data_IF_706789919522
#
_entry.id   IF_706789919522
#
_cell.length_a   1.000
_cell.length_b   1.000
_cell.length_c   1.000
_cell.angle_alpha   90.00
_cell.angle_beta   90.00
_cell.angle_gamma   90.00
#
_symmetry.space_group_name_H-M   'P 1'
#
loop_
_entity.id
_entity.type
_entity.pdbx_description
1 polymer ?
#
# COMPACT_ATOMS: atom_id res chain seq x y z
N UNK A 1 11.26 -38.01 -0.03
CA UNK A 1 9.81 -37.82 0.53
C UNK A 1 9.93 -36.04 0.69
N UNK A 2 8.58 -35.67 0.27
CA UNK A 2 8.61 -34.24 0.59
C UNK A 2 8.86 -33.42 1.76
N UNK A 3 9.09 -32.51 1.71
CA UNK A 3 9.32 -31.66 3.08
C UNK A 3 7.91 -31.80 3.58
N UNK A 4 7.14 -30.77 3.12
CA UNK A 4 5.93 -30.34 3.15
C UNK A 4 4.88 -30.41 2.67
N UNK A 5 3.66 -30.81 3.08
CA UNK A 5 2.51 -31.14 2.74
C UNK A 5 1.65 -30.02 1.25
N UNK A 6 2.35 -29.42 0.77
CA UNK A 6 1.86 -28.81 -0.07
C UNK A 6 2.64 -29.48 -1.47
N UNK A 7 4.01 -30.95 -1.25
CA UNK A 7 4.83 -31.29 -2.55
C UNK A 7 5.55 -30.70 -2.96
N UNK A 8 6.44 -31.32 -3.95
CA UNK A 8 7.54 -30.55 -4.51
C UNK A 8 7.75 -29.22 -4.85
N UNK A 9 6.68 -29.49 -6.24
CA UNK A 9 6.07 -28.32 -7.07
C UNK A 9 6.08 -26.68 -6.28
N UNK A 10 5.84 -26.67 -4.76
CA UNK A 10 5.57 -25.83 -4.19
C UNK A 10 6.71 -25.18 -3.36
N UNK A 11 7.54 -26.22 -2.65
CA UNK A 11 8.97 -26.39 -2.39
C UNK A 11 10.01 -25.39 -3.73
N UNK A 12 9.70 -25.80 -4.84
CA UNK A 12 10.95 -25.64 -5.84
C UNK A 12 10.64 -24.12 -5.96
N UNK A 13 9.24 -23.71 -6.02
CA UNK A 13 8.89 -22.39 -5.83
C UNK A 13 9.17 -21.41 -5.40
N UNK A 14 9.21 -21.92 -4.00
CA UNK A 14 9.41 -21.20 -2.42
C UNK A 14 10.80 -21.23 -2.13
N UNK A 15 11.64 -22.21 -2.55
CA UNK A 15 13.10 -21.85 -2.55
C UNK A 15 13.77 -21.21 -3.74
N UNK A 16 13.59 -20.78 -4.68
CA UNK A 16 13.92 -19.31 -6.00
C UNK A 16 14.91 -18.46 -5.26
N UNK A 17 14.63 -17.60 -3.99
CA UNK A 17 15.55 -17.26 -2.79
C UNK A 17 17.30 -17.14 -3.25
N UNK A 18 17.53 -19.13 -2.70
CA UNK A 18 18.32 -19.51 -2.99
C UNK A 18 19.47 -19.60 -4.06
N UNK A 19 18.92 -19.04 -5.13
CA UNK A 19 19.78 -19.01 -6.51
C UNK A 19 20.87 -17.52 -6.05
N UNK A 20 20.08 -16.78 -5.24
CA UNK A 20 20.88 -15.38 -5.20
C UNK A 20 22.38 -15.83 -4.20
N UNK A 21 22.26 -17.08 -3.53
CA UNK A 21 23.08 -17.15 -2.86
C UNK A 21 24.21 -18.69 -3.40
N UNK A 22 23.73 -18.99 -4.20
CA UNK A 22 24.45 -20.00 -5.48
C UNK A 22 25.08 -19.21 -6.95
N UNK A 23 24.33 -18.43 -7.44
CA UNK A 23 24.69 -18.08 -8.28
C UNK A 23 25.73 -16.99 -8.85
N UNK A 24 25.31 -15.96 -7.60
CA UNK A 24 26.10 -14.54 -7.38
C UNK A 24 27.42 -14.84 -6.89
N UNK A 25 28.13 -15.77 -6.83
CA UNK A 25 29.64 -15.72 -6.62
C UNK A 25 29.75 -14.94 -5.42
N UNK A 26 28.53 -15.23 -4.53
CA UNK A 26 28.98 -14.35 -2.94
C UNK A 26 28.04 -13.23 -2.76
N UNK A 27 28.58 -11.88 -4.24
CA UNK A 27 28.38 -10.74 -4.04
C UNK A 27 26.97 -10.36 -3.41
N UNK A 28 25.85 -11.18 -3.98
CA UNK A 28 24.01 -11.22 -3.92
C UNK A 28 23.82 -12.42 -2.48
N UNK A 29 24.54 -13.01 -2.14
CA UNK A 29 24.28 -14.08 -1.14
C UNK A 29 23.59 -13.59 0.13
N UNK A 30 23.15 -12.48 0.70
CA UNK A 30 23.12 -11.73 2.26
C UNK A 30 21.27 -11.56 1.72
N UNK A 31 21.16 -11.38 -0.10
CA UNK A 31 19.88 -10.99 -0.12
C UNK A 31 18.70 -11.98 0.12
N UNK A 32 19.41 -13.22 -0.19
CA UNK A 32 18.71 -14.57 0.25
C UNK A 32 18.45 -14.35 1.62
N UNK A 33 19.15 -14.39 2.67
CA UNK A 33 18.71 -14.65 4.04
C UNK A 33 18.33 -13.07 4.40
N UNK A 34 18.53 -12.12 4.02
CA UNK A 34 16.98 -10.61 4.01
C UNK A 34 15.90 -11.14 3.76
N UNK A 35 15.96 -12.02 2.56
CA UNK A 35 14.46 -12.26 1.84
C UNK A 35 13.66 -13.01 2.65
N UNK A 36 14.39 -14.18 3.23
CA UNK A 36 13.67 -15.48 4.04
C UNK A 36 13.62 -14.62 5.91
N UNK A 37 14.19 -13.47 6.12
CA UNK A 37 14.06 -12.62 7.04
C UNK A 37 12.54 -12.17 7.05
N UNK A 38 12.30 -11.25 5.65
CA UNK A 38 11.58 -10.79 5.68
C UNK A 38 9.87 -11.10 6.17
N UNK A 39 9.57 -12.57 4.96
CA UNK A 39 8.69 -13.50 4.74
C UNK A 39 8.30 -14.22 6.28
N UNK A 40 9.39 -14.91 7.11
CA UNK A 40 9.35 -15.38 8.44
C UNK A 40 9.40 -14.44 9.50
N UNK A 41 10.03 -14.00 9.35
CA UNK A 41 10.36 -12.82 10.38
C UNK A 41 11.33 -13.14 11.77
N UNK A 42 11.92 -14.80 11.17
CA UNK A 42 13.01 -15.22 12.25
C UNK A 42 13.92 -14.50 12.26
N UNK A 43 15.03 -14.22 13.22
CA UNK A 43 15.86 -12.92 13.56
C UNK A 43 16.82 -14.31 13.44
N UNK A 44 17.25 -15.70 13.59
CA UNK A 44 18.53 -15.92 13.61
C UNK A 44 18.81 -15.79 12.12
N UNK A 45 18.07 -15.72 10.93
CA UNK A 45 18.61 -15.51 9.74
C UNK A 45 18.22 -13.94 9.31
N UNK A 46 18.14 -12.63 10.28
CA UNK A 46 18.60 -11.67 9.62
C UNK A 46 20.25 -11.70 10.73
N UNK A 47 20.40 -12.34 11.26
CA UNK A 47 21.61 -11.99 11.97
C UNK A 47 22.62 -12.62 10.65
N UNK A 48 22.54 -14.00 10.18
CA UNK A 48 22.97 -14.81 8.97
C UNK A 48 23.43 -13.50 7.91
N UNK A 49 21.99 -12.61 7.75
CA UNK A 49 22.30 -11.97 6.46
C UNK A 49 23.14 -10.64 6.89
N UNK A 50 23.27 -10.17 8.40
CA UNK A 50 24.01 -9.25 8.32
C UNK A 50 25.28 -9.27 8.87
N UNK A 51 25.41 -10.85 9.04
CA UNK A 51 27.33 -11.37 8.76
C UNK A 51 27.43 -11.54 7.64
N UNK A 52 27.09 -11.85 6.83
CA UNK A 52 27.46 -12.13 5.03
C UNK A 52 27.55 -10.85 4.35
N UNK A 53 26.74 -9.78 4.70
CA UNK A 53 26.47 -8.13 3.95
C UNK A 53 28.05 -7.61 4.66
N UNK A 54 28.87 -7.86 6.14
CA UNK A 54 29.53 -7.27 6.50
C UNK A 54 30.75 -7.65 5.84
N UNK A 55 30.57 -9.21 5.65
CA UNK A 55 31.86 -10.00 4.76
C UNK A 55 32.44 -9.54 3.54
N UNK A 56 31.04 -8.84 2.71
CA UNK A 56 30.97 -8.27 1.78
C UNK A 56 31.91 -6.88 1.63
N UNK A 57 30.66 -6.10 2.89
CA UNK A 57 31.61 -4.72 2.69
C UNK A 57 33.23 -4.91 3.06
N UNK A 58 33.02 -5.26 4.20
CA UNK A 58 34.69 -5.28 4.76
C UNK A 58 35.46 -5.75 3.15
N UNK A 59 35.20 -6.47 2.59
CA UNK A 59 36.41 -7.17 1.57
C UNK A 59 36.55 -6.06 0.62
N UNK A 60 34.93 -5.21 0.06
CA UNK A 60 34.91 -3.95 -0.96
C UNK A 60 35.92 -2.72 -0.59
N UNK A 61 35.80 -2.60 1.32
CA UNK A 61 36.34 -1.79 1.74
C UNK A 61 37.79 -1.37 1.62
N UNK A 62 38.31 -3.38 1.86
CA UNK A 62 39.85 -3.33 1.85
C UNK A 62 40.48 -3.48 0.18
N UNK A 63 39.72 -3.50 -0.66
CA UNK A 63 39.77 -3.55 -2.04
C UNK A 63 40.03 -2.32 -2.25
N UNK A 64 39.26 -1.18 -2.10
CA UNK A 64 39.40 -0.19 -1.79
C UNK A 64 40.38 0.66 -1.84
N UNK A 65 40.93 0.46 -0.29
CA UNK A 65 41.90 1.02 0.55
C UNK A 65 43.45 0.55 -0.17
N UNK A 66 43.10 -0.59 -0.42
CA UNK A 66 44.62 -1.29 -0.82
C UNK A 66 44.70 -1.61 -2.21
N UNK A 67 44.77 -0.78 -3.51
CA UNK A 67 44.33 -0.62 -4.72
C UNK A 67 45.75 -1.54 -5.38
N UNK A 68 46.52 -1.01 -4.70
CA UNK A 68 48.22 -1.76 -5.03
C UNK A 68 47.91 -3.26 -4.65
N UNK A 69 48.71 -4.19 -5.18
CA UNK A 69 49.37 -5.81 -4.93
C UNK A 69 49.52 -5.47 -3.17
N UNK A 70 48.30 -5.83 -2.39
CA UNK A 70 48.61 -6.19 -1.41
C UNK A 70 48.27 -7.09 -0.36
N UNK A 71 48.99 -8.12 0.53
CA UNK A 71 48.77 -9.57 1.20
C UNK A 71 47.10 -9.29 1.51
N UNK A 72 46.82 -7.95 2.29
CA UNK A 72 45.35 -8.02 2.82
C UNK A 72 44.20 -8.34 1.73
N UNK A 73 44.39 -7.91 0.38
CA UNK A 73 43.44 -7.99 -0.38
C UNK A 73 43.44 -9.48 -0.87
N UNK A 74 44.57 -10.14 -1.00
CA UNK A 74 44.64 -11.97 -0.88
C UNK A 74 43.91 -12.48 0.07
N UNK A 75 44.34 -12.05 1.35
CA UNK A 75 43.59 -12.64 2.31
C UNK A 75 42.32 -12.41 2.57
N UNK A 76 41.84 -11.48 2.48
CA UNK A 76 40.24 -10.77 2.71
C UNK A 76 39.49 -11.43 1.56
N UNK A 77 39.77 -11.43 -0.28
CA UNK A 77 39.54 -12.11 -0.66
C UNK A 77 39.30 -14.12 -0.85
N UNK A 78 40.34 -14.22 -0.43
CA UNK A 78 40.50 -15.75 0.50
C UNK A 78 38.92 -16.17 1.36
N UNK A 79 39.02 -15.09 2.64
CA UNK A 79 37.75 -14.81 3.27
C UNK A 79 36.26 -15.27 2.94
N UNK A 80 36.49 -14.50 1.87
CA UNK A 80 35.35 -14.06 1.01
C UNK A 80 34.66 -15.21 0.31
N UNK A 81 35.32 -16.06 0.00
CA UNK A 81 35.12 -17.03 -1.00
C UNK A 81 34.88 -18.20 -0.17
N UNK A 82 35.83 -18.34 1.42
CA UNK A 82 35.24 -19.03 2.11
C UNK A 82 34.10 -19.07 2.99
N UNK A 83 33.39 -17.71 3.10
CA UNK A 83 32.32 -16.89 3.40
C UNK A 83 31.03 -17.50 2.58
N UNK A 84 31.35 -17.46 1.39
CA UNK A 84 30.20 -17.55 0.28
C UNK A 84 30.49 -19.00 0.34
N UNK A 85 31.49 -20.17 0.18
CA UNK A 85 30.81 -21.05 0.35
C UNK A 85 30.12 -21.92 1.49
N UNK A 86 30.36 -21.32 2.73
CA UNK A 86 29.62 -21.23 3.73
C UNK A 86 28.39 -21.36 3.97
N UNK A 87 28.03 -19.97 2.85
CA UNK A 87 26.72 -19.70 2.66
C UNK A 87 25.66 -20.79 2.01
N UNK A 88 26.28 -21.19 0.67
CA UNK A 88 25.72 -22.36 0.22
C UNK A 88 25.28 -23.11 0.99
N UNK A 89 26.26 -23.35 1.94
CA UNK A 89 25.86 -24.76 2.74
C UNK A 89 24.71 -24.60 4.09
N UNK A 90 24.47 -23.40 3.90
CA UNK A 90 23.49 -23.18 5.36
C UNK A 90 22.57 -22.55 4.52
N UNK A 91 22.60 -21.92 3.64
CA UNK A 91 21.07 -22.09 2.57
C UNK A 91 20.36 -23.64 2.13
N UNK A 92 21.16 -24.36 2.27
CA UNK A 92 20.56 -25.78 2.32
C UNK A 92 20.50 -26.16 3.20
N UNK A 93 20.44 -26.24 4.31
CA UNK A 93 19.99 -26.19 5.79
C UNK A 93 18.76 -25.48 6.37
N UNK A 94 18.93 -24.40 6.03
CA UNK A 94 17.99 -23.23 5.88
C UNK A 94 16.63 -23.54 5.30
N UNK A 95 16.97 -24.60 4.41
CA UNK A 95 15.70 -24.35 3.47
C UNK A 95 14.54 -25.25 4.04
N UNK A 96 15.20 -26.36 4.63
CA UNK A 96 14.09 -27.36 5.22
C UNK A 96 12.99 -26.56 6.44
N UNK A 97 13.89 -25.38 7.59
CA UNK A 97 13.30 -24.99 8.28
C UNK A 97 12.14 -23.90 7.64
N UNK A 98 12.74 -22.81 6.88
CA UNK A 98 11.96 -22.10 5.61
C UNK A 98 10.78 -22.23 5.32
N UNK A 99 10.78 -23.51 4.23
CA UNK A 99 9.83 -24.13 4.07
C UNK A 99 8.48 -24.65 5.06
N UNK A 100 9.14 -25.16 6.18
CA UNK A 100 7.86 -25.61 7.37
C UNK A 100 7.33 -24.76 7.86
N UNK A 101 8.46 -23.28 8.21
CA UNK A 101 7.72 -22.19 8.60
C UNK A 101 6.67 -21.22 8.18
N UNK A 102 7.24 -21.28 6.80
CA UNK A 102 6.49 -20.71 5.77
C UNK A 102 5.21 -21.32 5.59
N UNK A 103 4.93 -22.31 5.38
CA UNK A 103 4.04 -23.34 5.39
C UNK A 103 3.13 -22.91 6.18
N UNK A 104 3.38 -23.38 7.85
CA UNK A 104 2.48 -23.22 8.79
C UNK A 104 2.15 -21.59 9.29
N UNK A 105 2.84 -20.56 8.47
CA UNK A 105 2.42 -19.04 8.62
C UNK A 105 1.42 -18.63 7.72
N UNK A 106 1.27 -19.80 6.49
CA UNK A 106 0.26 -19.39 5.50
C UNK A 106 -0.89 -20.37 6.49
N UNK A 107 -0.76 -21.27 6.92
CA UNK A 107 -1.41 -22.27 7.72
C UNK A 107 -2.98 -21.19 8.55
N UNK A 108 -2.08 -20.43 9.64
CA UNK A 108 -2.11 -19.88 10.59
C UNK A 108 -2.81 -18.19 9.62
N UNK A 109 -2.73 -17.87 8.35
CA UNK A 109 -3.17 -16.90 8.38
C UNK A 109 -4.40 -16.99 7.35
N UNK A 110 -4.71 -18.28 6.86
CA UNK A 110 -5.78 -18.68 6.44
C UNK A 110 -6.50 -19.37 7.42
N UNK A 111 -6.45 -19.83 8.70
CA UNK A 111 -7.13 -19.91 9.76
C UNK A 111 -7.36 -18.77 10.17
N UNK A 112 -7.04 -17.56 10.34
CA UNK A 112 -7.41 -16.14 10.63
C UNK A 112 -8.49 -16.05 10.12
N UNK A 113 -8.38 -15.67 8.58
CA UNK A 113 -9.24 -15.09 7.91
C UNK A 113 -10.34 -15.94 8.07
N UNK A 114 -10.34 -17.30 8.03
CA UNK A 114 -11.37 -18.18 8.29
C UNK A 114 -12.19 -18.06 9.62
N UNK A 115 -11.87 -17.55 10.73
CA UNK A 115 -12.28 -17.02 11.92
C UNK A 115 -13.22 -15.95 11.22
N UNK A 116 -12.19 -14.78 10.98
CA UNK A 116 -13.04 -13.39 10.63
C UNK A 116 -13.75 -13.75 9.86
N UNK A 117 -14.37 -14.34 8.99
CA UNK A 117 -15.01 -14.75 8.31
C UNK A 117 -16.35 -15.20 8.32
N UNK A 118 -16.13 -16.38 9.72
CA UNK A 118 -17.32 -17.03 10.75
C UNK A 118 -17.95 -15.59 11.53
N UNK A 119 -17.00 -15.31 11.94
CA UNK A 119 -17.51 -13.87 13.09
C UNK A 119 -18.64 -13.04 12.08
N UNK A 120 -17.88 -12.74 11.46
CA UNK A 120 -18.93 -11.74 10.29
C UNK A 120 -20.32 -12.33 9.66
N UNK A 121 -20.32 -13.63 9.69
CA UNK A 121 -21.05 -14.79 9.55
C UNK A 121 -22.07 -14.27 10.74
N UNK A 122 -21.74 -14.57 11.71
CA UNK A 122 -22.60 -14.56 12.90
C UNK A 122 -23.15 -13.25 13.05
N UNK A 123 -22.40 -11.97 12.85
CA UNK A 123 -22.97 -11.07 13.62
C UNK A 123 -23.66 -10.51 12.27
N UNK A 124 -23.44 -10.76 10.77
CA UNK A 124 -24.50 -10.18 10.04
C UNK A 124 -25.63 -11.04 9.18
N UNK A 125 -25.68 -12.14 9.73
CA UNK A 125 -26.31 -13.29 9.36
C UNK A 125 -25.83 -13.66 7.96
N UNK A 126 -26.50 -14.90 7.88
CA UNK A 126 -26.32 -15.73 6.37
C UNK A 126 -25.70 -14.97 4.79
N UNK A 127 -25.99 -13.66 4.85
CA UNK A 127 -25.82 -12.91 3.65
C UNK A 127 -24.38 -13.00 2.82
N UNK A 128 -23.48 -13.49 3.68
CA UNK A 128 -22.34 -13.28 2.70
C UNK A 128 -21.76 -14.88 2.85
N UNK A 129 -22.13 -15.62 1.73
CA UNK A 129 -21.54 -16.81 1.16
C UNK A 129 -20.43 -16.39 0.10
N UNK A 130 -19.32 -17.23 0.38
CA UNK A 130 -18.24 -16.42 -0.57
C UNK A 130 -18.32 -17.05 -2.19
N UNK A 131 -18.84 -16.67 -3.01
CA UNK A 131 -19.19 -16.88 -3.88
C UNK A 131 -20.53 -16.06 -4.81
N UNK A 132 -21.13 -15.09 -4.15
CA UNK A 132 -21.90 -14.40 -4.76
C UNK A 132 -21.35 -12.77 -5.67
N UNK A 133 -21.28 -13.31 -6.96
CA UNK A 133 -20.99 -11.68 -7.49
C UNK A 133 -21.92 -11.04 -6.88
N UNK A 134 -21.61 -9.72 -6.33
CA UNK A 134 -22.13 -8.61 -6.11
C UNK A 134 -23.80 -8.13 -5.85
N UNK A 135 -24.40 -9.61 -5.12
CA UNK A 135 -25.77 -8.97 -5.09
C UNK A 135 -26.33 -8.29 -4.26
N UNK A 136 -27.41 -7.55 -4.33
CA UNK A 136 -27.32 -6.47 -3.65
C UNK A 136 -27.24 -6.20 -1.85
N UNK A 137 -26.77 -5.51 -1.77
CA UNK A 137 -26.72 -4.97 0.02
C UNK A 137 -27.98 -4.65 0.47
N UNK A 138 -28.62 -5.62 1.24
CA UNK A 138 -29.86 -5.68 1.83
C UNK A 138 -29.94 -4.22 3.01
N UNK A 139 -29.97 -3.25 2.06
CA UNK A 139 -30.31 -1.84 2.76
C UNK A 139 -32.12 -2.36 3.18
N UNK A 140 -32.21 -2.09 4.19
CA UNK A 140 -33.56 -1.91 4.97
C UNK A 140 -34.08 -0.76 3.83
N UNK A 141 -34.18 -0.42 3.01
CA UNK A 141 -34.79 -0.04 2.00
C UNK A 141 -36.46 0.24 2.32
N UNK A 142 -36.20 1.61 3.54
CA UNK A 142 -37.30 2.50 3.42
C UNK A 142 -37.62 2.68 1.96
N UNK A 143 -38.71 2.03 0.97
CA UNK A 143 -39.40 2.36 0.31
C UNK A 143 -39.27 3.96 -0.24
N UNK A 144 -38.16 4.96 -0.34
CA UNK A 144 -38.67 6.11 -1.14
C UNK A 144 -38.41 6.11 -2.63
N UNK A 145 -39.44 6.83 -3.18
CA UNK A 145 -39.33 6.07 -4.22
C UNK A 145 -38.36 6.57 -5.51
N UNK A 146 -37.94 5.95 -6.44
CA UNK A 146 -36.99 5.95 -7.86
C UNK A 146 -37.57 7.64 -8.61
N UNK A 147 -36.34 7.99 -8.91
CA UNK A 147 -36.88 9.35 -9.99
C UNK A 147 -36.94 10.67 -9.59
N UNK A 148 -36.13 11.36 -8.95
CA UNK A 148 -36.36 13.07 -9.20
C UNK A 148 -34.85 12.98 -9.31
N UNK A 149 -33.94 13.57 -10.47
CA UNK A 149 -32.68 14.22 -10.30
C UNK A 149 -32.89 15.52 -9.48
N UNK A 150 -32.74 15.44 -8.24
CA UNK A 150 -32.90 16.38 -6.94
C UNK A 150 -31.56 16.99 -7.22
N UNK A 151 -31.59 18.39 -7.56
CA UNK A 151 -30.11 18.97 -7.46
C UNK A 151 -30.18 19.39 -6.22
N UNK A 152 -29.00 19.35 -5.66
CA UNK A 152 -28.70 19.39 -3.94
C UNK A 152 -28.14 20.99 -4.12
N UNK A 153 -28.66 21.53 -3.59
CA UNK A 153 -28.20 22.97 -2.77
C UNK A 153 -27.15 22.66 -1.59
N UNK A 154 -25.37 22.83 -2.05
CA UNK A 154 -24.63 22.14 -0.26
C UNK A 154 -24.70 23.56 0.13
N UNK A 155 -25.34 24.43 -0.20
CA UNK A 155 -25.44 25.60 1.14
C UNK A 155 -26.50 25.40 1.75
N UNK A 156 -27.60 24.53 1.92
CA UNK A 156 -28.58 24.42 2.59
C UNK A 156 -29.00 22.55 3.04
N UNK A 157 -27.80 21.58 2.11
CA UNK A 157 -28.29 20.52 2.18
C UNK A 157 -27.73 19.68 3.69
N UNK A 158 -28.51 18.69 4.30
CA UNK A 158 -27.88 18.02 5.35
C UNK A 158 -26.92 17.04 5.11
N UNK A 159 -25.91 16.50 5.49
CA UNK A 159 -24.86 15.88 5.54
C UNK A 159 -25.22 14.32 5.05
N UNK A 160 -26.41 13.67 4.97
CA UNK A 160 -26.63 12.61 4.32
C UNK A 160 -27.65 12.87 2.82
N UNK A 161 -27.79 13.96 2.68
CA UNK A 161 -28.19 14.45 1.61
C UNK A 161 -26.93 14.93 0.41
N UNK A 162 -25.72 15.30 1.19
CA UNK A 162 -24.44 15.36 0.56
C UNK A 162 -23.67 14.53 0.23
N UNK A 163 -23.91 13.38 1.25
CA UNK A 163 -23.53 12.20 1.29
C UNK A 163 -23.61 11.41 -0.28
N UNK A 164 -25.07 11.76 -0.33
CA UNK A 164 -25.68 10.94 -1.49
C UNK A 164 -25.46 11.54 -3.06
N UNK A 165 -24.32 12.38 -3.56
CA UNK A 165 -24.08 12.51 -4.34
C UNK A 165 -22.87 12.24 -4.92
N UNK A 166 -22.85 11.62 -6.37
CA UNK A 166 -22.08 10.46 -7.00
C UNK A 166 -20.63 11.53 -6.95
N UNK A 167 -19.84 10.64 -6.20
CA UNK A 167 -18.49 11.29 -5.78
C UNK A 167 -18.28 11.57 -4.90
N UNK A 168 -18.92 11.84 -3.26
CA UNK A 168 -19.21 12.40 -2.31
C UNK A 168 -19.37 11.56 -0.97
N UNK A 169 -18.71 10.38 -0.85
CA UNK A 169 -18.91 9.29 0.64
C UNK A 169 -19.05 10.13 1.53
N UNK A 170 -19.49 9.69 2.60
CA UNK A 170 -19.65 10.12 4.05
C UNK A 170 -18.91 11.39 4.74
N UNK A 171 -16.95 10.71 4.33
CA UNK A 171 -16.15 10.65 4.75
C UNK A 171 -16.17 12.77 4.17
N UNK A 172 -16.06 12.37 3.12
CA UNK A 172 -15.92 13.93 2.24
C UNK A 172 -17.51 14.65 2.54
N UNK A 173 -18.75 14.37 2.83
CA UNK A 173 -19.76 15.24 3.32
C UNK A 173 -19.79 15.33 4.58
N UNK A 174 -18.87 14.92 5.48
CA UNK A 174 -18.11 15.80 6.28
C UNK A 174 -17.37 16.79 6.39
N UNK A 175 -16.66 16.99 5.62
CA UNK A 175 -15.62 17.78 5.52
C UNK A 175 -15.99 18.71 4.71
N UNK A 176 -17.21 18.65 3.56
CA UNK A 176 -18.18 19.63 2.78
C UNK A 176 -18.76 20.40 4.46
N UNK A 177 -19.65 19.53 4.88
CA UNK A 177 -20.07 20.53 6.35
C UNK A 177 -19.07 21.46 7.25
N UNK A 178 -18.09 21.24 7.46
CA UNK A 178 -16.98 21.45 7.88
C UNK A 178 -16.18 22.78 7.32
N UNK A 179 -16.06 22.46 5.96
CA UNK A 179 -15.57 23.49 5.21
C UNK A 179 -17.15 24.85 4.72
N UNK A 180 -17.94 24.56 4.58
CA UNK A 180 -19.24 25.50 4.57
C UNK A 180 -19.37 26.01 5.84
N UNK A 181 -19.30 25.52 7.22
CA UNK A 181 -19.48 26.56 8.60
C UNK A 181 -18.38 27.84 8.62
N UNK A 182 -16.76 26.74 8.21
CA UNK A 182 -15.68 27.79 8.00
C UNK A 182 -15.77 28.93 6.96
N UNK A 183 -16.40 28.59 5.71
CA UNK A 183 -16.67 29.53 4.62
C UNK A 183 -18.04 30.49 4.72
N UNK A 184 -18.76 30.11 5.52
CA UNK A 184 -20.55 30.96 5.72
C UNK A 184 -20.97 30.75 4.47
N UNK A 185 -20.63 29.35 3.68
CA UNK A 185 -21.15 28.60 2.42
C UNK A 185 -20.37 28.81 1.37
N UNK A 186 -20.67 28.11 0.59
CA UNK A 186 -19.99 28.16 -1.01
C UNK A 186 -20.88 29.18 -2.28
N UNK A 187 -20.07 30.27 -2.52
CA UNK A 187 -20.37 31.07 -3.70
C UNK A 187 -20.76 30.57 -4.91
N UNK A 188 -19.97 29.56 -5.36
CA UNK A 188 -19.66 28.59 -7.10
C UNK A 188 -19.26 27.58 -6.69
N UNK A 189 -19.68 26.53 -7.72
CA UNK A 189 -19.20 25.56 -8.17
C UNK A 189 -17.43 25.39 -8.15
N UNK A 190 -16.65 26.42 -9.04
CA UNK A 190 -15.43 26.26 -8.47
C UNK A 190 -15.16 26.78 -7.23
N UNK A 191 -15.22 27.36 -6.56
CA UNK A 191 -15.60 28.09 -5.23
C UNK A 191 -15.15 26.20 -4.75
N UNK A 192 -16.39 25.72 -4.34
CA UNK A 192 -16.20 24.19 -4.12
C UNK A 192 -15.32 23.10 -4.00
N UNK A 193 -15.05 23.38 -5.71
CA UNK A 193 -13.97 22.25 -5.79
C UNK A 193 -12.65 22.93 -5.24
N UNK A 194 -11.94 24.25 -5.05
CA UNK A 194 -11.11 24.66 -4.81
C UNK A 194 -10.55 24.44 -3.38
N UNK A 195 -11.78 25.11 -2.17
CA UNK A 195 -11.65 24.68 -0.87
C UNK A 195 -11.42 23.53 -0.43
N UNK A 196 -12.23 21.91 -1.25
CA UNK A 196 -12.09 20.85 -0.48
C UNK A 196 -11.07 20.00 -1.83
N UNK A 197 -9.86 20.86 -2.59
CA UNK A 197 -9.09 20.20 -3.23
C UNK A 197 -9.38 19.28 -4.14
N UNK A 198 -10.41 19.10 -4.75
CA UNK A 198 -11.23 17.99 -5.75
C UNK A 198 -10.51 18.08 -6.78
N UNK A 199 -10.24 16.79 -6.77
CA UNK A 199 -9.51 16.44 -8.44
C UNK A 199 -10.39 16.68 -9.61
N UNK A 200 -10.20 17.70 -10.76
CA UNK A 200 -10.92 17.97 -11.79
C UNK A 200 -11.91 16.40 -12.22
N UNK A 201 -11.53 15.32 -12.30
CA UNK A 201 -12.15 13.97 -12.66
C UNK A 201 -13.38 13.99 -11.99
N UNK A 202 -13.15 14.16 -10.53
CA UNK A 202 -14.10 14.28 -9.93
C UNK A 202 -15.51 15.27 -9.70
N UNK A 203 -15.12 16.18 -9.96
CA UNK A 203 -15.64 17.76 -10.44
C UNK A 203 -16.41 17.54 -11.08
N UNK A 204 -16.04 17.13 -12.57
CA UNK A 204 -17.25 17.05 -13.68
C UNK A 204 -18.28 15.85 -13.42
N UNK A 205 -18.08 14.82 -12.33
CA UNK A 205 -19.01 13.80 -12.06
C UNK A 205 -20.26 14.50 -11.18
N UNK A 206 -19.75 15.54 -9.99
CA UNK A 206 -20.40 16.00 -9.54
C UNK A 206 -21.50 17.05 -9.84
N UNK A 207 -20.79 17.97 -10.96
CA UNK A 207 -21.67 18.99 -11.53
C UNK A 207 -22.94 19.27 -11.97
N UNK A 208 -22.94 18.36 -12.41
CA UNK A 208 -24.94 18.45 -12.75
C UNK A 208 -25.89 18.12 -11.63
N UNK A 209 -25.24 17.56 -10.06
CA UNK A 209 -26.00 17.25 -8.79
C UNK A 209 -25.96 18.44 -7.97
N UNK A 210 -24.91 19.30 -8.35
CA UNK A 210 -24.79 20.72 -7.11
C UNK A 210 -25.14 22.06 -7.52
N UNK A 211 -26.20 22.40 -6.72
CA UNK A 211 -26.28 23.73 -7.23
C UNK A 211 -26.25 24.65 -5.54
N UNK A 212 -25.54 26.09 -6.41
CA UNK A 212 -24.72 26.91 -5.52
C UNK A 212 -26.24 27.99 -5.68
N UNK A 213 -26.96 29.09 -4.73
CA UNK A 213 -27.35 30.28 -4.54
C UNK A 213 -26.52 31.32 -5.21
N UNK A 214 -26.49 31.59 -6.15
CA UNK A 214 -25.83 32.86 -6.21
C UNK A 214 -26.22 33.86 -5.62
N UNK A 215 -24.75 34.07 -4.75
CA UNK A 215 -24.32 35.72 -3.65
C UNK A 215 -24.04 36.42 -5.11
N UNK A 216 -24.72 37.37 -5.51
CA UNK A 216 -24.39 38.53 -6.60
C UNK A 216 -22.96 38.72 -6.35
N UNK A 217 -21.74 38.18 -7.47
CA UNK A 217 -20.24 37.95 -7.08
C UNK A 217 -19.70 39.93 -7.72
N UNK A 218 -19.31 40.38 -6.48
CA UNK A 218 -18.73 41.36 -6.30
C UNK A 218 -17.11 40.91 -6.67
N UNK A 219 -17.29 40.37 -7.86
CA UNK A 219 -16.26 40.26 -8.57
C UNK A 219 -15.85 41.31 -9.92
N UNK A 220 -16.51 42.44 -9.80
CA UNK A 220 -15.63 43.38 -10.90
C UNK A 220 -15.73 44.36 -10.20
N UNK A 221 -14.12 44.84 -9.99
CA UNK A 221 -13.51 46.07 -10.63
C UNK A 221 -12.09 45.63 -10.24
N UNK A 222 -11.04 44.90 -10.32
CA UNK A 222 -9.63 45.11 -10.32
C UNK A 222 -9.79 45.44 -11.45
N UNK A 223 -9.87 46.77 -12.38
CA UNK A 223 -9.64 47.54 -12.77
C UNK A 223 -7.66 47.34 -12.66
N UNK A 224 -6.71 47.15 -13.81
CA UNK A 224 -5.61 47.59 -13.88
C UNK A 224 -5.46 48.80 -14.10
N UNK A 225 -5.37 49.96 -13.24
CA UNK A 225 -4.67 51.23 -12.89
C UNK A 225 -2.96 50.84 -13.27
N UNK A 226 -2.71 51.36 -13.91
CA UNK A 226 -1.14 51.27 -14.52
C UNK A 226 -0.93 52.72 -14.67
N UNK A 227 0.15 52.74 -13.76
CA UNK A 227 0.79 54.13 -12.98
C UNK A 227 1.61 54.66 -14.09
N UNK A 228 1.15 55.30 -14.87
CA UNK A 228 1.37 56.24 -15.36
C UNK A 228 2.82 57.46 -15.09
N UNK A 229 3.83 57.09 -14.81
CA UNK A 229 4.83 57.70 -14.35
C UNK A 229 5.43 58.43 -15.26
N UNK A 230 4.51 60.03 -15.67
CA UNK A 230 4.84 61.30 -16.31
C UNK A 230 6.42 61.76 -15.63
N UNK A 231 7.04 62.26 -16.40
CA UNK A 231 8.54 63.16 -16.26
C UNK A 231 8.35 64.19 -14.90
#
# INVERSE_FOLDING_TARGET
MAITSKGKGWELRNSIWMLWAILTLGFFNYISFYYIYFRVKQRKWLFAALVYSLIFITWIIIAEIYPEKHWMTDVSFAIFLLGWIISIVHVLKIRKEYLLRLEVKIANGQKEIQSLREQIRQEYGSTVEAGSKVAPIPQEIKEQPEDTVKMIDINTATEDEVAGVPGIGALFAKKVMEAREREGGFTSFEHFVQTLSIKPHLAEKMRPFLVFPEKPSTSSLKKSEGRIVDF
#
